data_IF_348672065359
#
_entry.id   IF_348672065359
#
_cell.length_a   1.000
_cell.length_b   1.000
_cell.length_c   1.000
_cell.angle_alpha   90.00
_cell.angle_beta   90.00
_cell.angle_gamma   90.00
#
_symmetry.space_group_name_H-M   'P 1'
#
loop_
_entity.id
_entity.type
_entity.pdbx_description
1 polymer ?
#
# COMPACT_ATOMS: atom_id res chain seq x y z
N UNK A 1 92.06 -31.53 -23.46
CA UNK A 1 92.06 -30.07 -22.75
C UNK A 1 90.65 -29.44 -22.69
N UNK A 2 91.53 -28.85 -21.97
CA UNK A 2 89.99 -28.04 -21.18
C UNK A 2 89.52 -26.38 -22.72
N UNK A 3 87.91 -26.14 -22.15
CA UNK A 3 87.69 -25.48 -22.68
C UNK A 3 86.33 -24.82 -21.61
N UNK A 4 86.28 -23.59 -21.38
CA UNK A 4 85.72 -22.91 -20.32
C UNK A 4 84.51 -22.64 -20.74
N UNK A 5 83.48 -22.77 -19.78
CA UNK A 5 81.61 -21.87 -19.77
C UNK A 5 82.10 -20.86 -18.99
N UNK A 6 81.48 -20.15 -20.05
CA UNK A 6 80.88 -18.38 -19.68
C UNK A 6 79.15 -18.43 -20.10
N UNK A 7 78.65 -18.13 -18.58
CA UNK A 7 77.39 -18.24 -17.90
C UNK A 7 77.06 -17.00 -17.95
N UNK A 8 76.01 -16.61 -18.59
CA UNK A 8 75.47 -15.17 -19.09
C UNK A 8 74.38 -15.56 -18.09
N UNK A 9 74.12 -14.73 -17.54
CA UNK A 9 72.87 -14.63 -16.48
C UNK A 9 71.86 -13.11 -17.16
N UNK A 10 70.99 -13.75 -18.00
CA UNK A 10 69.57 -12.45 -18.52
C UNK A 10 68.87 -13.06 -17.51
N UNK A 11 68.59 -11.95 -16.48
CA UNK A 11 67.64 -11.60 -15.35
C UNK A 11 66.49 -10.60 -16.25
N UNK A 12 65.36 -11.46 -16.87
CA UNK A 12 64.53 -11.02 -17.33
C UNK A 12 62.90 -10.76 -15.87
N UNK A 13 63.08 -9.74 -16.22
CA UNK A 13 61.82 -8.52 -15.02
C UNK A 13 60.89 -8.57 -16.06
N UNK A 14 59.75 -9.74 -15.43
CA UNK A 14 58.25 -10.08 -15.95
C UNK A 14 57.68 -9.29 -14.93
N UNK A 15 57.23 -7.60 -15.54
CA UNK A 15 56.26 -6.75 -14.95
C UNK A 15 55.03 -7.14 -15.69
N UNK A 16 54.42 -7.85 -14.48
CA UNK A 16 53.05 -7.90 -14.30
C UNK A 16 52.15 -7.26 -14.63
N UNK A 17 51.95 -6.50 -15.12
CA UNK A 17 50.76 -5.29 -15.49
C UNK A 17 49.28 -6.53 -15.23
N UNK A 18 48.97 -5.96 -13.48
CA UNK A 18 47.82 -5.93 -13.43
C UNK A 18 46.78 -5.24 -14.45
N UNK A 19 46.01 -5.81 -15.15
CA UNK A 19 45.02 -5.29 -15.52
C UNK A 19 43.90 -5.68 -14.98
N UNK A 20 43.65 -4.80 -14.21
CA UNK A 20 42.33 -4.34 -13.54
C UNK A 20 41.19 -4.03 -14.36
N UNK A 21 40.55 -4.76 -15.36
CA UNK A 21 39.47 -4.67 -16.06
C UNK A 21 38.86 -3.51 -15.19
N UNK A 22 37.81 -2.83 -15.24
CA UNK A 22 36.42 -2.37 -15.04
C UNK A 22 35.74 -3.36 -13.83
N UNK A 23 35.63 -3.37 -12.93
CA UNK A 23 34.98 -4.91 -12.14
C UNK A 23 33.20 -4.36 -13.06
N UNK A 24 32.68 -4.94 -13.88
CA UNK A 24 31.35 -5.02 -14.28
C UNK A 24 30.75 -5.00 -13.25
N UNK A 25 30.38 -3.28 -12.58
CA UNK A 25 29.10 -3.46 -11.42
C UNK A 25 28.02 -4.84 -11.74
N UNK A 26 27.80 -5.91 -11.17
CA UNK A 26 26.61 -6.64 -11.26
C UNK A 26 25.46 -6.10 -11.50
N UNK A 27 24.85 -6.66 -12.65
CA UNK A 27 23.10 -6.04 -12.38
C UNK A 27 22.32 -5.84 -10.99
N UNK A 28 21.37 -4.85 -11.14
CA UNK A 28 20.71 -4.50 -10.32
C UNK A 28 19.53 -5.24 -9.65
N UNK A 29 19.52 -6.20 -9.10
CA UNK A 29 18.59 -7.24 -9.39
C UNK A 29 17.66 -6.45 -8.10
N UNK A 30 16.10 -5.85 -8.63
CA UNK A 30 15.31 -5.29 -7.92
C UNK A 30 13.83 -6.34 -7.59
N UNK A 31 14.13 -6.72 -6.32
CA UNK A 31 12.86 -7.41 -6.27
C UNK A 31 11.59 -6.81 -5.46
N UNK A 32 10.50 -6.86 -6.30
CA UNK A 32 9.21 -5.87 -5.85
C UNK A 32 8.13 -6.72 -5.74
N UNK A 33 7.35 -6.51 -4.47
CA UNK A 33 6.02 -6.99 -4.23
C UNK A 33 4.54 -5.89 -5.13
N UNK A 34 5.50 -4.57 -5.31
CA UNK A 34 4.61 -3.61 -5.85
C UNK A 34 4.80 -3.70 -7.43
N UNK A 35 3.74 -2.91 -7.91
CA UNK A 35 3.87 -3.15 -9.46
C UNK A 35 3.72 -4.44 -10.47
N UNK A 36 2.71 -5.25 -9.59
CA UNK A 36 3.31 -6.40 -9.63
C UNK A 36 2.08 -6.95 -11.33
N UNK A 37 1.12 -5.68 -11.73
CA UNK A 37 0.89 -6.58 -12.75
C UNK A 37 1.72 -5.85 -13.93
N UNK A 38 1.69 -6.71 -15.26
CA UNK A 38 2.23 -6.55 -16.37
C UNK A 38 2.27 -4.97 -17.10
N UNK A 39 1.13 -4.42 -16.88
CA UNK A 39 1.29 -3.30 -17.37
C UNK A 39 2.01 -2.08 -16.34
N UNK A 40 1.61 -2.48 -15.34
CA UNK A 40 2.52 -1.50 -14.03
C UNK A 40 3.67 -1.73 -14.05
N UNK A 41 4.42 -3.28 -13.76
CA UNK A 41 5.65 -3.71 -14.84
C UNK A 41 6.43 -3.28 -15.57
N UNK A 42 5.90 -2.89 -16.92
CA UNK A 42 6.20 -2.65 -18.19
C UNK A 42 6.44 -1.02 -17.85
N UNK A 43 5.63 -0.05 -17.11
CA UNK A 43 5.97 1.14 -16.95
C UNK A 43 7.03 1.10 -16.38
N UNK A 44 7.23 0.38 -14.63
CA UNK A 44 8.33 0.89 -14.66
C UNK A 44 9.67 0.41 -14.90
N UNK A 45 9.38 -0.25 -16.09
CA UNK A 45 11.07 -0.69 -16.80
C UNK A 45 11.03 0.01 -17.97
N UNK A 46 9.92 0.88 -18.73
CA UNK A 46 10.10 1.34 -19.62
C UNK A 46 10.32 3.04 -19.71
N UNK A 47 9.55 3.38 -18.66
CA UNK A 47 9.35 5.29 -18.20
C UNK A 47 10.00 5.09 -17.12
N UNK A 48 9.62 5.15 -15.91
CA UNK A 48 10.21 5.44 -14.70
C UNK A 48 11.54 4.91 -14.70
N UNK A 49 12.17 3.98 -15.10
CA UNK A 49 13.45 3.42 -15.13
C UNK A 49 14.71 4.33 -16.03
N UNK A 50 13.65 4.69 -17.33
CA UNK A 50 13.94 5.02 -18.66
C UNK A 50 15.48 5.67 -18.67
N UNK A 51 15.68 6.95 -17.44
CA UNK A 51 16.68 7.87 -17.64
C UNK A 51 17.62 7.09 -16.42
N UNK A 52 17.30 5.94 -15.59
CA UNK A 52 18.71 5.53 -14.61
C UNK A 52 19.89 4.82 -15.32
N UNK A 53 20.85 5.62 -14.77
CA UNK A 53 21.71 5.08 -16.05
C UNK A 53 22.57 3.37 -15.91
N UNK A 54 21.65 2.93 -14.79
CA UNK A 54 22.44 1.47 -14.65
C UNK A 54 21.57 0.23 -14.61
N UNK A 55 21.85 -0.85 -15.26
CA UNK A 55 21.09 -1.65 -15.77
C UNK A 55 20.41 -2.49 -14.10
N UNK A 56 18.81 -2.32 -14.58
CA UNK A 56 18.07 -3.08 -13.49
C UNK A 56 16.89 -3.89 -13.75
N UNK A 57 17.33 -5.72 -13.28
CA UNK A 57 16.54 -6.54 -13.72
C UNK A 57 15.51 -6.51 -12.44
N UNK A 58 14.45 -5.96 -12.95
CA UNK A 58 13.04 -6.08 -12.17
C UNK A 58 12.65 -7.52 -11.99
N UNK A 59 12.27 -8.15 -10.43
CA UNK A 59 11.39 -9.38 -10.51
C UNK A 59 10.30 -8.97 -9.59
N UNK A 60 9.12 -9.26 -10.37
CA UNK A 60 7.75 -9.05 -9.59
C UNK A 60 7.74 -10.28 -9.29
N UNK A 61 6.95 -10.32 -7.53
CA UNK A 61 7.07 -11.46 -6.96
C UNK A 61 5.71 -11.14 -5.71
N UNK A 62 5.36 -12.09 -5.46
CA UNK A 62 4.37 -11.94 -4.43
C UNK A 62 5.26 -12.36 -2.76
N UNK A 63 4.41 -11.88 -1.70
CA UNK A 63 5.10 -11.53 -0.58
C UNK A 63 5.55 -12.66 0.23
N UNK A 64 4.98 -14.06 -0.15
CA UNK A 64 5.61 -15.05 0.78
C UNK A 64 6.54 -15.54 -0.25
N UNK A 65 6.57 -16.03 -1.56
CA UNK A 65 7.96 -16.61 -1.89
C UNK A 65 8.98 -15.67 -1.94
N UNK A 66 8.58 -14.16 -1.84
CA UNK A 66 9.73 -13.28 -1.55
C UNK A 66 10.57 -13.23 -0.38
N UNK A 67 9.97 -13.69 0.72
CA UNK A 67 10.28 -13.43 2.10
C UNK A 67 11.31 -14.99 1.97
N UNK A 68 10.14 -15.88 1.22
CA UNK A 68 10.68 -17.45 0.94
C UNK A 68 12.15 -17.76 0.11
N UNK A 69 12.50 -16.81 -0.54
CA UNK A 69 13.89 -16.20 -1.54
C UNK A 69 14.72 -16.16 -0.67
N UNK A 70 14.48 -15.07 0.06
CA UNK A 70 15.37 -13.88 1.34
C UNK A 70 15.94 -14.99 1.85
N UNK A 71 15.04 -15.59 2.54
CA UNK A 71 15.36 -16.78 3.19
C UNK A 71 16.24 -17.86 2.77
N UNK A 72 16.07 -18.33 1.54
CA UNK A 72 16.78 -19.46 1.30
C UNK A 72 18.25 -19.10 0.77
N UNK A 73 18.46 -17.81 0.41
CA UNK A 73 19.47 -16.79 -0.50
C UNK A 73 20.43 -16.50 1.24
N UNK A 74 20.04 -16.47 2.00
CA UNK A 74 20.18 -16.01 3.32
C UNK A 74 21.13 -17.74 4.05
N UNK A 75 20.60 -18.48 4.05
CA UNK A 75 20.85 -19.78 4.56
C UNK A 75 21.73 -20.60 3.34
N UNK A 76 21.52 -20.13 2.54
CA UNK A 76 22.65 -20.39 1.08
C UNK A 76 23.90 -19.83 1.24
N UNK A 77 24.26 -18.56 1.71
CA UNK A 77 25.23 -17.40 1.68
C UNK A 77 25.70 -17.35 0.36
N UNK A 78 24.47 -17.39 -0.53
CA UNK A 78 24.23 -16.80 -2.06
C UNK A 78 23.56 -15.66 -1.96
N UNK A 79 23.99 -14.39 -2.03
CA UNK A 79 22.81 -12.96 -2.01
C UNK A 79 23.10 -13.05 -3.56
N UNK A 80 21.78 -12.55 -4.49
CA UNK A 80 21.05 -12.34 -6.02
C UNK A 80 20.61 -11.12 -5.72
N UNK A 81 19.68 -10.65 -5.26
CA UNK A 81 18.90 -9.60 -4.57
C UNK A 81 19.91 -8.33 -4.20
N UNK A 82 19.48 -6.91 -4.68
CA UNK A 82 20.16 -6.12 -4.57
C UNK A 82 19.11 -5.11 -3.64
N UNK A 83 18.16 -5.04 -4.15
CA UNK A 83 17.37 -3.86 -3.57
C UNK A 83 15.69 -4.94 -3.47
N UNK A 84 15.07 -4.31 -2.50
CA UNK A 84 13.68 -4.90 -2.22
C UNK A 84 12.98 -3.99 -2.25
N UNK A 85 11.83 -3.74 -2.83
CA UNK A 85 10.39 -3.08 -2.88
C UNK A 85 9.29 -3.62 -2.32
N UNK A 86 8.37 -3.32 -1.40
CA UNK A 86 7.54 -4.20 -0.54
C UNK A 86 6.89 -3.13 0.24
N UNK A 87 5.37 -3.13 0.37
CA UNK A 87 4.55 -2.88 1.60
C UNK A 87 5.01 -2.80 2.75
N UNK A 88 5.00 -1.89 3.47
CA UNK A 88 5.54 -1.60 4.94
C UNK A 88 5.18 -3.23 5.67
N UNK A 89 3.94 -4.01 6.02
CA UNK A 89 3.63 -5.11 6.39
C UNK A 89 4.41 -6.29 6.19
N UNK A 90 4.98 -6.17 4.84
CA UNK A 90 5.51 -7.52 4.24
C UNK A 90 7.26 -6.82 4.21
N UNK A 91 7.74 -5.81 4.37
CA UNK A 91 9.22 -5.34 5.19
C UNK A 91 9.59 -6.08 6.61
N UNK A 92 8.13 -6.19 7.19
CA UNK A 92 8.68 -6.44 8.75
C UNK A 92 9.13 -7.94 8.79
N UNK A 93 8.14 -8.76 8.23
CA UNK A 93 8.98 -10.19 8.49
C UNK A 93 10.37 -10.44 7.59
N UNK A 94 10.94 -10.02 6.62
CA UNK A 94 11.72 -9.66 6.11
C UNK A 94 13.23 -9.01 7.53
N UNK A 95 12.80 -7.92 8.19
CA UNK A 95 13.42 -7.40 8.99
C UNK A 95 13.23 -8.76 10.21
N UNK A 96 12.52 -9.12 10.53
CA UNK A 96 12.73 -9.82 11.74
C UNK A 96 13.32 -11.40 11.64
N UNK A 97 13.96 -11.67 10.31
CA UNK A 97 15.03 -12.53 10.22
C UNK A 97 16.54 -11.61 9.73
N UNK A 98 16.21 -10.75 9.32
CA UNK A 98 17.66 -10.11 9.58
C UNK A 98 17.94 -9.97 7.84
N UNK A 99 17.57 -9.86 7.16
CA UNK A 99 17.36 -10.34 5.54
C UNK A 99 17.48 -8.81 4.89
N UNK A 100 17.01 -7.76 5.66
CA UNK A 100 17.49 -5.97 5.56
C UNK A 100 18.83 -5.45 6.02
N UNK A 101 19.83 -4.99 5.31
CA UNK A 101 20.90 -3.91 5.43
C UNK A 101 20.04 -2.59 6.41
N UNK A 102 21.36 -2.00 7.02
CA UNK A 102 20.59 -0.74 7.66
C UNK A 102 20.92 0.23 6.39
N UNK A 103 20.43 1.13 6.33
CA UNK A 103 20.19 2.33 5.68
C UNK A 103 20.27 3.78 5.85
N UNK A 104 20.75 3.92 6.74
CA UNK A 104 21.05 4.98 8.04
C UNK A 104 21.53 6.33 6.69
N UNK A 105 22.80 6.11 6.33
CA UNK A 105 23.56 6.54 5.14
C UNK A 105 23.07 6.99 4.11
N UNK A 106 21.65 6.23 3.42
CA UNK A 106 21.35 7.08 2.39
C UNK A 106 19.76 7.87 3.00
N UNK A 107 19.06 7.48 4.36
CA UNK A 107 18.15 8.47 4.60
C UNK A 107 18.99 9.97 5.15
N UNK A 108 20.15 9.83 5.25
CA UNK A 108 21.12 10.99 5.83
C UNK A 108 21.25 11.93 4.38
N UNK A 109 21.40 11.32 3.35
CA UNK A 109 21.28 11.72 2.01
C UNK A 109 20.16 12.17 1.18
N UNK A 110 19.10 11.85 1.84
CA UNK A 110 17.56 12.11 1.25
C UNK A 110 17.06 12.94 2.34
N UNK A 111 17.43 13.81 3.51
CA UNK A 111 17.16 14.44 4.51
C UNK A 111 16.08 15.85 3.78
N UNK A 112 16.69 16.15 2.58
CA UNK A 112 16.14 17.61 2.06
C UNK A 112 15.52 17.01 1.10
N UNK A 113 14.78 16.30 1.25
CA UNK A 113 13.35 15.68 0.22
C UNK A 113 12.24 15.57 0.69
N UNK A 114 11.93 16.10 1.72
CA UNK A 114 11.06 16.93 2.39
C UNK A 114 9.86 15.60 3.09
N UNK A 115 10.31 14.23 3.07
CA UNK A 115 10.12 13.02 3.30
C UNK A 115 9.53 13.15 4.60
N UNK A 116 7.81 12.75 4.67
CA UNK A 116 7.24 13.18 6.37
C UNK A 116 8.08 12.42 7.71
N UNK A 117 8.27 12.97 8.82
CA UNK A 117 8.78 11.85 9.38
C UNK A 117 8.50 11.23 10.02
N UNK A 118 7.27 10.78 10.41
CA UNK A 118 5.84 9.58 10.61
C UNK A 118 6.57 8.58 9.51
N UNK A 119 6.71 9.12 8.16
CA UNK A 119 6.63 7.94 7.01
C UNK A 119 8.04 7.53 7.27
N UNK A 120 9.12 8.35 7.58
CA UNK A 120 10.33 7.89 7.75
C UNK A 120 10.71 6.40 9.26
N UNK A 121 10.06 7.48 10.02
CA UNK A 121 9.88 6.34 11.41
C UNK A 121 9.10 4.90 11.40
N UNK A 122 8.09 4.58 10.06
CA UNK A 122 8.05 3.47 9.94
C UNK A 122 9.13 2.59 9.04
N UNK A 123 10.16 3.65 8.81
CA UNK A 123 11.06 2.77 7.78
C UNK A 123 11.77 2.00 8.87
N UNK A 124 11.80 2.48 10.12
CA UNK A 124 12.80 1.80 10.88
C UNK A 124 11.97 0.47 11.66
N UNK A 125 11.47 0.13 11.05
CA UNK A 125 10.37 -1.05 11.33
C UNK A 125 10.39 -1.80 12.70
N UNK A 126 10.45 -0.95 13.83
CA UNK A 126 10.38 -1.13 15.17
C UNK A 126 11.99 -0.97 15.89
N UNK A 127 13.01 -0.91 15.06
CA UNK A 127 14.20 -0.42 15.64
C UNK A 127 14.81 0.93 15.54
N UNK A 128 15.92 0.82 15.69
CA UNK A 128 16.49 2.15 16.15
C UNK A 128 17.12 2.19 14.49
N UNK A 129 16.87 1.55 13.31
CA UNK A 129 17.81 1.63 12.36
C UNK A 129 17.08 1.58 11.23
N UNK A 130 17.04 2.73 10.38
CA UNK A 130 16.58 2.86 8.95
C UNK A 130 16.55 1.68 7.91
N UNK A 131 15.70 0.68 7.81
CA UNK A 131 15.41 -0.37 7.11
C UNK A 131 15.05 -0.52 6.12
N UNK A 132 13.93 0.50 5.33
CA UNK A 132 13.88 1.46 4.43
C UNK A 132 13.72 2.44 4.08
N UNK A 133 13.54 3.06 3.11
CA UNK A 133 12.70 4.22 2.40
C UNK A 133 11.81 4.34 1.64
N UNK A 134 10.48 5.23 2.82
CA UNK A 134 9.46 5.42 1.82
C UNK A 134 9.77 5.59 0.42
N UNK A 135 8.92 5.18 -0.19
CA UNK A 135 9.25 5.00 -2.26
C UNK A 135 7.76 5.63 -2.14
N UNK A 136 6.53 4.94 -2.39
CA UNK A 136 5.51 5.55 -3.06
C UNK A 136 4.24 5.41 -1.90
N UNK A 137 3.29 5.68 -1.86
CA UNK A 137 1.84 6.01 -0.97
C UNK A 137 0.66 5.81 -2.21
N UNK A 138 -0.02 5.04 -1.55
CA UNK A 138 -1.86 5.20 -1.67
C UNK A 138 -2.68 5.21 -0.92
N UNK A 139 -3.95 5.57 -0.75
CA UNK A 139 -5.07 5.52 -0.15
C UNK A 139 -6.02 4.74 -0.70
N UNK A 140 -7.58 4.92 -0.24
CA UNK A 140 -8.68 4.88 -1.00
C UNK A 140 -9.24 5.94 -0.29
N UNK A 141 -10.12 6.36 -1.39
CA UNK A 141 -11.07 7.77 -1.68
C UNK A 141 -12.13 7.41 -2.49
N UNK A 142 -13.54 8.15 -1.76
CA UNK A 142 -14.82 8.15 -2.25
C UNK A 142 -14.57 8.93 -3.55
N UNK A 143 -15.50 8.71 -4.59
CA UNK A 143 -15.62 9.64 -5.92
C UNK A 143 -17.08 9.76 -6.42
N UNK A 144 -17.65 10.46 -6.42
CA UNK A 144 -18.91 10.82 -6.60
C UNK A 144 -18.79 10.94 -8.20
N UNK A 145 -19.88 11.17 -9.18
CA UNK A 145 -20.34 11.56 -10.56
C UNK A 145 -21.02 12.46 -9.88
N UNK A 146 -20.64 14.04 -10.33
CA UNK A 146 -21.73 15.13 -10.16
C UNK A 146 -23.22 15.14 -10.09
N UNK A 147 -23.65 14.54 -11.05
CA UNK A 147 -24.74 14.23 -11.33
C UNK A 147 -25.66 13.77 -9.28
N UNK A 148 -24.54 13.06 -8.90
CA UNK A 148 -25.55 12.78 -7.56
C UNK A 148 -25.46 14.04 -6.58
N UNK A 149 -24.66 14.70 -6.51
CA UNK A 149 -24.36 16.39 -5.76
C UNK A 149 -25.71 17.20 -5.19
N UNK A 150 -26.59 16.91 -6.46
CA UNK A 150 -28.09 17.65 -6.33
C UNK A 150 -28.85 17.13 -5.21
N UNK A 151 -28.80 15.42 -4.60
CA UNK A 151 -29.01 15.32 -3.52
C UNK A 151 -28.37 15.14 -2.39
N UNK A 152 -27.55 15.69 -2.35
CA UNK A 152 -26.51 15.13 -0.92
C UNK A 152 -27.12 16.64 0.22
N UNK A 153 -27.05 15.61 1.12
CA UNK A 153 -28.01 16.40 2.60
C UNK A 153 -27.76 17.73 2.39
N UNK A 154 -28.82 18.84 3.02
CA UNK A 154 -28.50 20.10 3.29
C UNK A 154 -27.72 20.22 4.16
N UNK A 155 -26.39 21.29 4.08
CA UNK A 155 -25.78 21.47 4.63
C UNK A 155 -24.42 20.62 5.05
N UNK A 156 -24.04 19.72 4.54
CA UNK A 156 -23.55 18.38 4.24
C UNK A 156 -22.09 19.11 2.99
N UNK A 157 -20.93 18.67 3.46
CA UNK A 157 -19.45 18.87 3.02
C UNK A 157 -19.09 17.73 2.53
N UNK A 158 -18.69 17.37 0.98
CA UNK A 158 -18.49 16.22 0.84
C UNK A 158 -16.83 16.32 0.93
N UNK A 159 -15.89 16.50 1.60
CA UNK A 159 -15.33 16.89 2.06
C UNK A 159 -15.00 16.29 3.81
N UNK A 160 -15.94 16.66 4.50
CA UNK A 160 -16.58 15.98 5.59
C UNK A 160 -17.32 15.63 6.11
N UNK A 161 -17.88 14.74 5.37
CA UNK A 161 -19.38 13.71 5.30
C UNK A 161 -19.07 12.44 6.75
N UNK A 162 -20.16 12.20 7.26
CA UNK A 162 -19.94 11.17 8.46
C UNK A 162 -20.56 10.22 7.82
N UNK A 163 -20.67 8.61 7.99
CA UNK A 163 -21.19 7.44 7.15
C UNK A 163 -22.74 7.80 7.67
N UNK A 164 -23.26 8.58 8.34
CA UNK A 164 -24.75 9.05 8.40
C UNK A 164 -25.07 9.70 7.33
N UNK A 165 -24.52 11.23 7.00
CA UNK A 165 -24.80 11.68 5.83
C UNK A 165 -24.77 11.11 4.17
N UNK A 166 -23.54 10.25 4.52
CA UNK A 166 -23.53 9.07 3.17
C UNK A 166 -24.87 8.36 2.78
N UNK A 167 -25.04 7.83 3.83
CA UNK A 167 -26.10 7.02 4.05
C UNK A 167 -28.22 7.80 3.51
N UNK A 168 -27.80 9.06 4.22
CA UNK A 168 -28.79 9.90 3.99
C UNK A 168 -28.80 10.14 2.21
N UNK A 169 -27.26 10.59 1.82
CA UNK A 169 -27.76 11.03 0.18
C UNK A 169 -27.26 9.74 -0.79
N UNK A 170 -27.21 8.52 -0.53
CA UNK A 170 -27.53 7.48 -1.29
C UNK A 170 -29.24 6.92 -1.21
N UNK A 171 -29.97 6.91 0.19
CA UNK A 171 -31.30 7.22 0.01
C UNK A 171 -31.80 7.63 -0.57
N UNK A 172 -31.29 9.49 -0.61
CA UNK A 172 -31.68 10.39 -1.58
C UNK A 172 -32.02 10.11 -2.94
N UNK A 173 -30.58 9.22 -3.36
CA UNK A 173 -30.89 9.50 -4.52
C UNK A 173 -31.61 8.37 -4.85
N UNK A 174 -31.32 6.81 -4.16
CA UNK A 174 -32.45 5.82 -4.41
C UNK A 174 -34.30 6.12 -4.63
N UNK A 175 -34.38 7.03 -3.57
CA UNK A 175 -36.12 7.90 -3.35
C UNK A 175 -36.38 8.82 -4.92
N UNK A 176 -35.51 9.39 -5.05
CA UNK A 176 -35.35 10.46 -6.24
C UNK A 176 -35.27 9.72 -7.74
N UNK A 177 -34.73 8.23 -8.02
CA UNK A 177 -33.96 7.87 -9.40
C UNK A 177 -35.01 6.50 -9.52
N UNK A 178 -35.08 5.86 -8.02
CA UNK A 178 -35.96 4.53 -8.16
C UNK A 178 -34.35 3.37 -8.14
N UNK A 179 -33.09 3.93 -8.07
CA UNK A 179 -32.03 3.36 -8.21
C UNK A 179 -31.31 3.58 -7.41
N UNK A 180 -30.57 2.38 -6.74
CA UNK A 180 -29.39 2.43 -5.94
C UNK A 180 -27.84 2.63 -6.28
N UNK A 181 -27.14 3.68 -6.04
CA UNK A 181 -26.10 4.35 -7.05
C UNK A 181 -24.96 4.44 -6.35
N UNK A 182 -25.12 3.88 -4.93
CA UNK A 182 -23.58 3.58 -4.22
C UNK A 182 -23.36 2.50 -4.71
N UNK A 183 -21.91 2.21 -4.84
CA UNK A 183 -20.90 1.56 -5.03
C UNK A 183 -19.56 1.01 -4.05
N UNK A 184 -19.72 -0.22 -3.81
CA UNK A 184 -18.17 -0.85 -2.92
C UNK A 184 -17.80 -2.18 -3.99
N UNK A 185 -16.07 -1.96 -4.14
CA UNK A 185 -15.42 -3.38 -5.05
C UNK A 185 -15.63 -4.43 -3.68
N UNK A 186 -17.12 -5.29 -3.85
CA UNK A 186 -17.12 -6.61 -2.86
C UNK A 186 -17.20 -7.89 -3.44
N UNK A 187 -17.15 -7.40 -5.05
CA UNK A 187 -16.54 -8.78 -5.20
C UNK A 187 -15.65 -9.71 -5.26
N UNK A 188 -14.83 -10.69 -5.69
CA UNK A 188 -14.31 -11.98 -5.40
C UNK A 188 -12.43 -11.20 -5.00
N UNK A 189 -12.45 -10.49 -6.14
CA UNK A 189 -11.16 -9.84 -6.09
C UNK A 189 -10.79 -8.52 -5.46
N UNK A 190 -12.12 -7.81 -5.09
CA UNK A 190 -12.75 -6.35 -4.61
C UNK A 190 -11.39 -5.98 -3.60
N UNK A 191 -11.04 -4.76 -3.07
CA UNK A 191 -10.69 -4.19 -1.89
C UNK A 191 -11.49 -4.01 -0.84
N UNK A 192 -12.65 -4.92 -0.41
CA UNK A 192 -14.01 -4.33 0.33
C UNK A 192 -12.87 -5.17 1.52
N UNK A 193 -12.18 -6.06 1.83
CA UNK A 193 -11.87 -5.54 3.19
C UNK A 193 -10.73 -4.61 3.54
N UNK A 194 -10.49 -4.27 2.62
CA UNK A 194 -9.68 -3.08 3.15
C UNK A 194 -10.80 -1.41 3.37
N UNK A 195 -11.86 -1.70 3.02
CA UNK A 195 -12.42 -0.68 3.75
C UNK A 195 -12.97 -0.76 5.13
N UNK A 196 -13.21 -2.52 5.29
CA UNK A 196 -13.60 -2.09 6.89
C UNK A 196 -12.49 -2.49 7.74
N UNK A 197 -11.46 -2.78 7.52
CA UNK A 197 -9.93 -2.55 8.24
C UNK A 197 -9.47 -1.16 7.92
N UNK A 198 -9.34 -0.15 7.59
CA UNK A 198 -9.33 0.71 7.27
C UNK A 198 -9.84 1.93 7.41
N UNK A 199 -10.73 1.79 7.27
CA UNK A 199 -12.06 3.04 7.00
C UNK A 199 -13.23 2.98 8.14
N UNK A 200 -13.73 1.50 7.76
CA UNK A 200 -15.41 1.35 8.66
C UNK A 200 -14.91 1.41 10.27
N UNK A 201 -14.14 0.01 10.60
CA UNK A 201 -13.90 -0.20 12.01
C UNK A 201 -13.03 1.08 12.61
N UNK A 202 -12.03 1.33 12.55
CA UNK A 202 -11.70 2.63 12.86
C UNK A 202 -12.45 3.81 13.11
N UNK A 203 -13.32 4.32 12.09
CA UNK A 203 -14.09 5.59 12.37
C UNK A 203 -14.87 5.20 13.56
N UNK A 204 -15.44 3.71 13.55
CA UNK A 204 -16.66 3.38 15.17
C UNK A 204 -15.93 3.01 16.33
N UNK A 205 -14.61 2.12 16.13
CA UNK A 205 -14.33 1.78 17.10
C UNK A 205 -12.96 1.81 17.93
N UNK A 206 -12.54 3.03 16.84
CA UNK A 206 -10.70 3.46 16.85
C UNK A 206 -9.82 2.34 17.11
N UNK A 207 -9.84 1.00 16.30
CA UNK A 207 -8.88 -0.03 16.11
C UNK A 207 -9.42 -1.33 15.27
N UNK A 208 -8.80 -2.03 14.80
CA UNK A 208 -9.33 -3.10 14.19
C UNK A 208 -9.38 -4.48 14.67
N UNK A 209 -8.44 -4.99 15.21
CA UNK A 209 -8.07 -6.09 15.61
C UNK A 209 -8.94 -6.25 17.10
N UNK A 210 -8.40 -4.97 18.19
CA UNK A 210 -8.48 -5.08 19.53
C UNK A 210 -10.21 -5.49 19.98
N UNK A 211 -11.09 -4.06 19.48
CA UNK A 211 -12.00 -3.77 19.29
C UNK A 211 -13.37 -4.58 18.50
N UNK A 212 -12.88 -5.81 17.64
CA UNK A 212 -14.05 -6.44 16.75
C UNK A 212 -14.99 -7.15 17.06
N UNK A 213 -15.44 -7.32 18.26
CA UNK A 213 -16.90 -7.75 18.58
C UNK A 213 -17.16 -6.69 19.92
N UNK A 214 -16.97 -5.87 19.95
CA UNK A 214 -17.06 -4.56 20.83
C UNK A 214 -18.50 -3.92 20.69
N UNK A 215 -19.30 -3.01 21.63
CA UNK A 215 -20.64 -2.88 21.19
C UNK A 215 -20.19 -2.26 20.33
N UNK A 216 -19.46 -0.71 20.24
CA UNK A 216 -19.36 -0.37 18.95
C UNK A 216 -19.17 -0.49 17.68
N UNK A 217 -18.79 -1.85 17.96
CA UNK A 217 -18.68 -2.69 15.81
C UNK A 217 -19.72 -3.83 16.15
N UNK A 218 -20.81 -3.56 16.98
CA UNK A 218 -22.08 -4.25 17.05
C UNK A 218 -22.73 -3.01 16.13
N UNK A 219 -22.58 -1.82 16.60
CA UNK A 219 -23.31 -0.73 16.12
C UNK A 219 -22.77 0.02 15.32
N UNK A 220 -21.57 -0.24 14.62
CA UNK A 220 -21.14 -0.37 13.09
C UNK A 220 -21.71 -0.64 12.46
N UNK A 221 -22.16 -2.25 12.58
CA UNK A 221 -22.44 -3.58 11.70
C UNK A 221 -23.86 -3.22 11.15
N UNK A 222 -24.54 -2.54 12.46
CA UNK A 222 -25.91 -2.10 12.00
C UNK A 222 -26.13 -1.29 11.21
N UNK A 223 -25.26 0.22 11.65
CA UNK A 223 -25.20 1.47 10.25
C UNK A 223 -25.38 0.81 9.23
N UNK A 224 -24.38 0.09 9.37
CA UNK A 224 -23.57 -0.35 7.79
C UNK A 224 -24.52 -1.39 7.41
N UNK A 225 -25.32 -2.31 7.60
CA UNK A 225 -26.44 -3.14 7.15
C UNK A 225 -27.59 -1.67 6.14
N UNK A 226 -27.61 -1.15 7.47
CA UNK A 226 -28.91 -0.05 7.00
C UNK A 226 -28.38 0.49 5.85
N UNK A 227 -26.95 1.33 5.65
CA UNK A 227 -26.95 1.79 4.91
C UNK A 227 -26.63 0.99 3.35
N UNK A 228 -26.31 -0.27 3.50
CA UNK A 228 -25.96 -1.56 2.30
C UNK A 228 -27.51 -1.35 1.83
N UNK A 229 -28.81 -0.91 2.45
CA UNK A 229 -29.88 -1.54 1.60
C UNK A 229 -29.81 -0.38 0.23
N UNK A 230 -29.23 1.01 0.58
CA UNK A 230 -28.89 1.66 -1.00
C UNK A 230 -27.57 1.42 -1.83
N UNK A 231 -27.09 0.60 -1.25
CA UNK A 231 -26.06 0.12 -2.13
C UNK A 231 -26.52 -0.44 -3.61
N UNK A 232 -25.85 -0.29 -4.66
CA UNK A 232 -25.99 -0.86 -6.02
C UNK A 232 -26.36 -2.26 -5.72
N UNK A 233 -26.75 -3.20 -6.16
CA UNK A 233 -26.91 -4.74 -5.85
C UNK A 233 -25.60 -5.39 -6.52
N UNK A 234 -25.25 -4.99 -7.80
CA UNK A 234 -24.02 -5.10 -8.07
C UNK A 234 -23.01 -5.05 -7.34
N UNK A 235 -22.84 -4.31 -6.45
CA UNK A 235 -21.44 -4.33 -5.25
C UNK A 235 -20.76 -5.63 -5.21
N UNK A 236 -21.74 -6.42 -4.73
CA UNK A 236 -20.51 -7.86 -4.80
C UNK A 236 -20.05 -8.29 -5.63
N UNK A 237 -20.60 -8.33 -7.19
CA UNK A 237 -19.81 -8.82 -7.99
C UNK A 237 -18.46 -7.54 -8.57
N UNK A 238 -18.45 -6.56 -8.16
CA UNK A 238 -17.83 -5.81 -8.70
C UNK A 238 -16.00 -5.78 -8.16
N UNK A 239 -15.01 -6.03 -8.51
CA UNK A 239 -13.82 -6.13 -8.51
C UNK A 239 -13.04 -4.80 -8.22
N UNK A 240 -13.66 -3.72 -9.29
CA UNK A 240 -13.25 -2.58 -9.64
C UNK A 240 -14.59 -1.58 -9.72
N UNK A 241 -14.43 -0.23 -9.08
CA UNK A 241 -15.43 0.64 -9.29
C UNK A 241 -15.19 1.43 -10.40
N UNK A 242 -14.36 1.13 -11.12
CA UNK A 242 -13.97 2.87 -12.51
C UNK A 242 -15.16 2.20 -13.89
N UNK A 243 -15.10 1.11 -13.67
CA UNK A 243 -16.17 0.87 -14.84
C UNK A 243 -17.65 0.70 -14.71
N UNK A 244 -18.24 0.51 -13.70
CA UNK A 244 -19.70 0.68 -12.84
C UNK A 244 -19.85 2.53 -12.69
N UNK A 245 -18.64 2.90 -12.50
CA UNK A 245 -18.42 4.83 -12.09
C UNK A 245 -18.76 5.25 -13.98
N UNK A 246 -17.77 5.10 -14.83
CA UNK A 246 -18.30 5.42 -16.30
C UNK A 246 -19.03 4.84 -16.86
N UNK A 247 -19.95 3.97 -16.28
CA UNK A 247 -21.10 3.61 -17.58
C UNK A 247 -21.92 4.03 -16.40
N UNK A 248 -22.36 4.95 -15.71
CA UNK A 248 -23.20 5.18 -14.26
C UNK A 248 -24.37 4.28 -13.81
N UNK A 249 -23.26 3.17 -13.62
CA UNK A 249 -24.30 2.36 -12.72
C UNK A 249 -24.19 2.44 -11.07
N UNK A 250 -22.90 3.26 -11.15
CA UNK A 250 -23.18 4.06 -9.80
C UNK A 250 -22.74 5.46 -9.77
N UNK A 251 -22.77 6.13 -9.19
CA UNK A 251 -22.76 7.62 -9.01
C UNK A 251 -22.12 7.97 -7.83
N UNK A 252 -21.66 7.20 -6.94
CA UNK A 252 -21.15 7.51 -5.55
C UNK A 252 -20.32 5.99 -5.33
N UNK A 253 -18.75 5.85 -5.15
CA UNK A 253 -17.93 4.86 -5.08
C UNK A 253 -16.80 5.09 -4.44
N UNK A 254 -16.50 3.89 -3.47
CA UNK A 254 -15.19 3.62 -2.48
C UNK A 254 -14.63 2.52 -3.52
N UNK A 255 -12.99 3.10 -3.91
CA UNK A 255 -11.83 2.39 -4.12
C UNK A 255 -10.39 2.89 -3.81
N UNK A 256 -9.73 1.65 -4.02
CA UNK A 256 -8.35 2.31 -4.41
C UNK A 256 -7.83 3.29 -5.31
N UNK A 257 -7.40 4.38 -5.13
CA UNK A 257 -6.90 5.36 -6.26
C UNK A 257 -6.22 4.76 -7.13
N UNK A 258 -5.50 4.06 -7.47
CA UNK A 258 -5.40 3.76 -8.85
C UNK A 258 -6.33 2.52 -9.63
N UNK A 259 -7.46 2.28 -8.63
CA UNK A 259 -8.74 1.32 -9.60
C UNK A 259 -9.60 2.47 -9.93
N UNK A 260 -9.49 3.99 -9.09
CA UNK A 260 -10.44 4.91 -10.00
C UNK A 260 -9.71 5.88 -10.86
N UNK A 261 -8.56 5.46 -11.31
CA UNK A 261 -7.68 6.62 -11.56
C UNK A 261 -8.32 6.70 -13.12
N UNK A 262 -8.57 5.68 -13.94
CA UNK A 262 -9.11 5.53 -15.48
C UNK A 262 -10.10 6.06 -15.35
N UNK A 263 -11.30 6.03 -14.69
CA UNK A 263 -12.65 6.78 -14.53
C UNK A 263 -12.27 8.46 -14.44
N UNK A 264 -11.07 8.86 -13.87
CA UNK A 264 -11.38 10.15 -13.45
C UNK A 264 -10.41 10.91 -14.69
N UNK A 265 -9.41 10.16 -15.05
CA UNK A 265 -8.68 10.81 -16.01
C UNK A 265 -9.83 10.94 -17.51
N UNK A 266 -10.36 9.88 -17.99
CA UNK A 266 -11.18 9.51 -19.10
C UNK A 266 -12.22 10.73 -18.61
N UNK A 267 -12.90 11.52 -17.66
CA UNK A 267 -13.84 12.59 -17.57
C UNK A 267 -13.86 13.06 -16.50
N UNK A 268 -12.71 13.94 -16.04
CA UNK A 268 -12.25 15.01 -14.73
C UNK A 268 -13.45 15.94 -14.60
N UNK A 269 -14.21 16.35 -15.76
CA UNK A 269 -15.46 17.48 -15.49
C UNK A 269 -16.25 16.62 -14.89
N UNK A 270 -16.67 15.08 -15.09
CA UNK A 270 -18.03 14.03 -14.64
C UNK A 270 -17.84 14.10 -12.96
N UNK A 271 -16.47 14.33 -12.54
CA UNK A 271 -16.34 14.05 -10.93
C UNK A 271 -15.69 14.64 -9.82
N UNK A 272 -16.64 14.31 -8.75
CA UNK A 272 -15.53 14.61 -7.72
C UNK A 272 -14.96 13.86 -6.88
N UNK A 273 -13.64 13.95 -6.27
CA UNK A 273 -12.76 13.25 -5.09
C UNK A 273 -12.64 13.49 -3.86
N UNK A 274 -13.11 12.97 -2.88
CA UNK A 274 -13.19 13.33 -1.43
C UNK A 274 -12.72 12.30 -0.36
N UNK A 275 -12.77 12.21 0.58
CA UNK A 275 -12.34 11.41 2.18
C UNK A 275 -13.39 10.89 2.40
N UNK A 276 -13.15 9.60 2.34
CA UNK A 276 -13.96 8.73 2.71
C UNK A 276 -14.71 9.42 4.17
N UNK A 277 -16.12 8.49 4.55
CA UNK A 277 -16.83 9.24 5.84
C UNK A 277 -15.93 9.47 7.08
N UNK A 278 -16.54 10.05 8.15
CA UNK A 278 -16.40 10.05 9.53
C UNK A 278 -17.40 9.09 10.05
N UNK A 279 -16.79 8.60 11.42
CA UNK A 279 -17.70 7.91 12.07
C UNK A 279 -17.45 8.52 13.73
N UNK A 280 -17.96 7.96 15.00
CA UNK A 280 -17.97 8.75 16.21
C UNK A 280 -16.68 8.74 16.75
N UNK A 281 -15.53 7.67 16.06
CA UNK A 281 -14.33 8.11 17.07
C UNK A 281 -13.30 9.04 15.99
N UNK A 282 -13.88 9.17 14.67
CA UNK A 282 -12.64 10.09 13.43
C UNK A 282 -13.06 9.24 12.14
N UNK A 283 -12.13 9.72 11.56
CA UNK A 283 -11.93 9.55 10.25
C UNK A 283 -11.19 8.51 9.58
N UNK A 284 -11.63 7.22 9.22
CA UNK A 284 -10.53 6.26 9.47
C UNK A 284 -9.91 6.49 8.43
N UNK A 285 -8.77 6.24 7.78
CA UNK A 285 -8.15 6.07 6.09
C UNK A 285 -7.00 4.68 6.22
N UNK A 286 -6.73 4.17 5.65
CA UNK A 286 -5.70 3.36 5.51
C UNK A 286 -4.56 3.73 4.15
N UNK A 287 -3.72 4.06 5.11
CA UNK A 287 -2.36 4.37 4.76
C UNK A 287 -1.28 2.84 3.91
N UNK A 288 -1.00 2.77 2.47
CA UNK A 288 -0.72 2.01 1.98
C UNK A 288 1.01 3.11 1.70
N UNK A 289 1.74 2.30 2.08
CA UNK A 289 3.24 3.14 2.21
C UNK A 289 4.17 1.43 1.97
N UNK A 290 4.46 1.79 0.66
CA UNK A 290 5.91 0.91 -0.01
C UNK A 290 7.08 1.64 0.33
N UNK A 291 7.90 0.52 0.60
CA UNK A 291 9.48 1.25 0.59
C UNK A 291 10.34 0.15 0.07
N UNK A 292 11.43 1.15 -0.29
CA UNK A 292 12.65 0.49 -1.04
C UNK A 292 13.86 0.37 0.13
N UNK A 293 14.60 -1.36 0.38
CA UNK A 293 15.08 -1.39 1.33
C UNK A 293 16.62 -1.96 0.72
N UNK A 294 17.38 -2.31 1.08
CA UNK A 294 18.89 -2.88 0.53
C UNK A 294 18.62 -4.19 1.40
N UNK A 295 18.77 -5.40 0.48
CA UNK A 295 19.27 -6.93 0.68
C UNK A 295 19.93 -6.69 1.77
N UNK A 296 20.06 -7.75 2.62
CA UNK A 296 20.97 -7.77 3.64
C UNK A 296 22.52 -8.87 2.70
N UNK A 297 23.95 -7.98 2.69
CA UNK A 297 24.35 -9.01 1.67
C UNK A 297 24.80 -8.36 0.18
N UNK A 298 23.50 -7.10 0.06
CA UNK A 298 23.39 -7.29 -1.44
C UNK A 298 24.67 -7.34 -2.81
N UNK A 299 24.53 -7.87 -3.73
CA UNK A 299 25.94 -8.39 -4.51
C UNK A 299 26.04 -7.04 -5.08
N UNK A 300 25.13 -5.70 -5.12
CA UNK A 300 25.57 -4.62 -5.78
C UNK A 300 24.81 -3.26 -5.15
N UNK A 301 25.46 -3.09 -3.40
CA UNK A 301 24.52 -2.25 -3.09
C UNK A 301 24.73 -1.14 -3.33
N UNK A 302 25.84 -0.65 -3.84
CA UNK A 302 26.01 1.05 -4.58
C UNK A 302 25.45 1.20 -5.66
N UNK A 303 24.59 0.30 -6.36
CA UNK A 303 23.80 0.47 -7.25
C UNK A 303 22.68 0.48 -7.10
N UNK A 304 22.18 -0.44 -5.56
CA UNK A 304 21.05 0.00 -5.16
C UNK A 304 20.84 0.89 -4.20
N UNK A 305 21.58 1.80 -3.86
CA UNK A 305 21.64 3.15 -3.01
C UNK A 305 20.85 4.02 -4.36
N UNK A 306 21.67 3.83 -5.36
CA UNK A 306 21.62 5.12 -6.39
C UNK A 306 20.42 4.71 -7.12
N UNK A 307 19.52 3.65 -6.97
CA UNK A 307 18.62 2.97 -7.57
C UNK A 307 17.52 3.73 -6.15
N UNK A 308 17.63 3.69 -4.93
CA UNK A 308 16.82 4.23 -4.31
C UNK A 308 16.70 5.91 -3.92
N UNK A 309 17.88 6.62 -4.80
CA UNK A 309 17.97 7.85 -4.73
C UNK A 309 17.18 8.48 -6.02
N UNK A 310 17.36 7.73 -7.10
CA UNK A 310 16.64 8.19 -8.48
C UNK A 310 15.54 7.25 -7.70
N UNK A 311 14.84 6.77 -7.18
CA UNK A 311 13.45 6.58 -7.36
C UNK A 311 12.53 7.51 -6.56
N UNK A 312 13.46 8.02 -5.13
CA UNK A 312 12.64 9.18 -4.72
C UNK A 312 12.84 10.25 -5.07
N UNK A 313 13.60 10.97 -5.97
CA UNK A 313 13.47 11.96 -6.95
C UNK A 313 12.46 12.33 -7.08
N UNK A 314 11.89 14.30 -6.52
CA UNK A 314 10.45 14.34 -7.30
C UNK A 314 9.82 14.37 -8.88
N UNK A 315 10.89 14.35 -9.51
CA UNK A 315 10.64 14.13 -11.14
C UNK A 315 10.07 12.79 -10.88
N UNK A 316 10.83 11.86 -10.50
CA UNK A 316 10.85 10.40 -10.55
C UNK A 316 9.21 9.93 -10.26
N UNK A 317 8.92 10.57 -8.77
CA UNK A 317 7.64 10.46 -8.31
C UNK A 317 6.47 10.63 -8.90
N UNK A 318 6.53 12.19 -9.03
CA UNK A 318 5.22 12.38 -10.25
C UNK A 318 5.54 11.80 -11.94
N UNK A 319 6.33 11.11 -12.15
CA UNK A 319 6.31 10.07 -13.41
C UNK A 319 5.53 8.79 -13.10
N UNK A 320 5.91 8.06 -11.52
CA UNK A 320 4.91 6.99 -11.09
C UNK A 320 4.03 7.71 -10.28
N UNK A 321 3.53 8.61 -10.02
CA UNK A 321 2.13 9.58 -9.92
C UNK A 321 1.12 9.12 -11.13
N UNK A 322 1.92 9.56 -11.94
CA UNK A 322 0.93 9.64 -13.39
C UNK A 322 0.49 8.30 -13.95
N UNK A 323 1.71 7.92 -14.16
CA UNK A 323 1.87 6.39 -14.86
C UNK A 323 1.30 5.16 -14.36
N UNK A 324 1.29 5.01 -12.58
CA UNK A 324 0.82 3.97 -11.85
C UNK A 324 -0.48 4.62 -10.79
N UNK A 325 -0.55 5.50 -10.88
CA UNK A 325 -1.43 6.16 -9.76
C UNK A 325 -0.85 5.85 -8.23
N UNK A 326 0.30 6.38 -8.28
CA UNK A 326 0.89 5.85 -6.87
C UNK A 326 1.44 7.37 -6.22
N UNK A 327 1.28 7.72 -5.08
CA UNK A 327 1.44 9.31 -4.85
C UNK A 327 2.80 9.27 -4.42
N UNK A 328 3.58 10.55 -4.75
CA UNK A 328 4.91 10.82 -3.99
C UNK A 328 5.02 11.12 -2.50
N UNK A 329 6.22 10.16 -2.00
CA UNK A 329 6.67 10.14 -0.05
C UNK A 329 7.31 11.36 -0.48
N UNK A 330 7.88 12.09 -0.93
CA UNK A 330 8.66 13.18 -0.79
C UNK A 330 8.08 14.72 -1.52
N UNK A 331 8.72 15.57 -0.77
CA UNK A 331 8.08 17.13 -1.44
C UNK A 331 7.93 17.17 -2.85
N UNK A 332 6.65 17.31 -3.16
CA UNK A 332 6.82 17.31 -4.97
C UNK A 332 5.50 18.87 -4.90
N UNK A 333 5.73 19.55 -5.95
CA UNK A 333 4.64 20.36 -6.57
C UNK A 333 4.72 19.39 -7.94
N UNK A 334 3.00 19.58 -7.81
CA UNK A 334 1.83 18.48 -8.64
C UNK A 334 2.26 19.42 -10.02
N UNK A 335 2.93 19.23 -11.22
CA UNK A 335 2.59 20.01 -12.66
C UNK A 335 1.47 20.83 -13.02
N UNK A 336 2.10 21.87 -13.54
CA UNK A 336 0.28 22.37 -13.68
C UNK A 336 -0.46 21.98 -15.08
N UNK A 337 0.27 21.05 -15.83
CA UNK A 337 -0.28 20.13 -16.74
C UNK A 337 -0.39 18.61 -17.01
N UNK A 338 -0.57 18.33 -15.00
CA UNK A 338 -0.60 17.11 -14.62
C UNK A 338 -2.42 17.03 -15.20
N UNK A 339 -2.44 15.39 -15.87
CA UNK A 339 -3.96 15.26 -15.99
C UNK A 339 -4.91 15.72 -14.95
N UNK A 340 -6.32 16.33 -14.75
CA UNK A 340 -7.26 16.80 -13.97
C UNK A 340 -7.75 15.99 -13.17
N UNK A 341 -7.95 14.66 -13.96
CA UNK A 341 -8.22 13.51 -12.76
C UNK A 341 -7.45 13.14 -12.12
N UNK A 342 -6.12 13.31 -12.02
CA UNK A 342 -4.68 12.68 -11.08
C UNK A 342 -5.31 13.84 -9.86
N UNK A 343 -5.47 15.05 -10.41
CA UNK A 343 -5.17 16.18 -9.90
C UNK A 343 -6.39 16.51 -8.77
N UNK A 344 -7.44 15.91 -9.15
CA UNK A 344 -8.81 15.42 -8.41
C UNK A 344 -8.34 14.06 -7.33
N UNK A 345 -8.14 12.85 -7.75
CA UNK A 345 -6.94 12.22 -6.55
C UNK A 345 -6.15 12.34 -5.63
N UNK A 346 -5.23 13.41 -5.63
CA UNK A 346 -4.64 13.86 -4.85
C UNK A 346 -4.83 15.01 -4.04
N UNK A 347 -5.77 15.80 -4.44
CA UNK A 347 -6.76 16.66 -3.16
C UNK A 347 -7.29 16.00 -2.67
N UNK A 348 -8.25 14.92 -3.14
CA UNK A 348 -8.88 13.92 -1.94
C UNK A 348 -7.75 12.95 -0.94
N UNK A 349 -6.63 12.48 -1.48
CA UNK A 349 -5.12 12.02 -0.98
C UNK A 349 -4.87 12.85 0.34
N UNK A 350 -4.50 14.12 -0.37
CA UNK A 350 -4.19 15.51 1.00
C UNK A 350 -5.00 15.65 1.82
N UNK A 351 -6.76 15.53 1.18
CA UNK A 351 -7.88 16.10 2.43
C UNK A 351 -7.96 14.73 3.54
N UNK A 352 -7.68 13.88 2.86
CA UNK A 352 -7.93 12.54 3.69
C UNK A 352 -6.61 12.65 4.54
N UNK A 353 -5.06 13.18 4.57
CA UNK A 353 -4.35 12.67 5.57
C UNK A 353 -4.11 13.84 5.96
N UNK A 354 -4.06 15.21 5.71
CA UNK A 354 -4.54 16.65 6.61
C UNK A 354 -6.10 16.56 7.38
N UNK A 355 -6.79 15.80 7.46
CA UNK A 355 -8.13 15.65 8.25
C UNK A 355 -8.17 15.91 9.81
N UNK A 356 -8.37 16.37 10.59
CA UNK A 356 -7.67 17.21 11.98
C UNK A 356 -8.21 15.49 12.64
N UNK A 357 -9.73 15.13 11.99
CA UNK A 357 -9.97 13.64 12.97
C UNK A 357 -9.44 12.45 12.24
N UNK A 358 -8.40 12.42 11.63
CA UNK A 358 -7.78 11.40 10.59
C UNK A 358 -7.42 10.39 11.51
N UNK A 359 -8.11 9.08 11.54
CA UNK A 359 -7.44 7.95 12.16
C UNK A 359 -6.67 6.84 11.32
N UNK A 360 -5.11 7.08 11.17
CA UNK A 360 -4.11 6.35 10.85
C UNK A 360 -4.43 4.65 10.64
N UNK A 361 -4.79 4.06 9.59
CA UNK A 361 -4.43 2.48 9.77
C UNK A 361 -3.56 2.15 8.76
N UNK A 362 -2.72 1.32 9.26
CA UNK A 362 -1.88 0.58 8.32
C UNK A 362 -2.01 -1.16 7.84
N UNK A 363 -1.91 -1.32 6.79
CA UNK A 363 -1.99 -2.60 6.37
C UNK A 363 -1.81 -3.88 7.00
N UNK A 364 -2.34 -5.21 7.96
CA UNK A 364 -2.21 -5.47 8.49
C UNK A 364 -0.29 -6.40 8.45
N UNK A 365 -0.13 -6.50 9.88
CA UNK A 365 1.61 -6.79 10.01
C UNK A 365 1.59 -7.85 10.81
N UNK A 366 2.56 -9.02 10.80
CA UNK A 366 3.38 -9.96 11.06
C UNK A 366 2.60 -11.25 10.90
N UNK A 367 1.78 -10.72 9.98
CA UNK A 367 0.53 -12.08 9.37
C UNK A 367 1.26 -13.44 8.80
N UNK A 368 1.90 -12.90 7.91
CA UNK A 368 3.20 -13.96 7.24
C UNK A 368 2.29 -14.49 6.08
N UNK A 369 1.54 -15.53 5.93
CA UNK A 369 0.64 -16.23 5.49
C UNK A 369 -0.82 -16.60 5.80
N UNK A 370 -0.88 -15.82 7.06
CA UNK A 370 -2.31 -15.74 7.55
C UNK A 370 -3.19 -14.91 7.16
N UNK A 371 -2.03 -13.97 6.49
CA UNK A 371 -3.17 -12.44 6.08
C UNK A 371 -4.24 -12.45 5.06
N UNK A 372 -4.20 -14.00 3.98
CA UNK A 372 -5.99 -13.81 3.64
C UNK A 372 -6.65 -14.30 4.46
N UNK A 373 -6.44 -15.40 5.43
CA UNK A 373 -7.65 -15.66 6.36
C UNK A 373 -8.12 -14.89 7.34
N UNK A 374 -7.43 -13.53 7.70
CA UNK A 374 -7.45 -12.38 8.03
C UNK A 374 -8.55 -11.36 7.55
N UNK A 375 -8.24 -11.29 6.20
CA UNK A 375 -8.90 -10.74 5.34
C UNK A 375 -10.25 -11.17 5.26
N UNK A 376 -10.18 -12.45 5.31
CA UNK A 376 -11.77 -13.49 5.61
C UNK A 376 -12.51 -13.31 6.66
N UNK A 377 -11.92 -12.87 7.70
CA UNK A 377 -12.57 -12.75 8.73
C UNK A 377 -13.73 -11.72 8.58
N UNK A 378 -13.22 -10.55 8.26
CA UNK A 378 -14.27 -9.49 7.56
C UNK A 378 -15.19 -9.34 6.81
N UNK A 379 -14.53 -10.48 5.71
CA UNK A 379 -15.67 -10.81 4.75
C UNK A 379 -16.61 -11.85 4.95
N UNK A 380 -16.36 -12.29 5.90
CA UNK A 380 -17.12 -13.85 6.29
C UNK A 380 -18.09 -12.71 7.38
N UNK A 381 -17.63 -11.81 8.15
CA UNK A 381 -18.91 -10.98 8.96
C UNK A 381 -19.89 -10.29 8.27
N UNK A 382 -19.09 -9.70 7.11
CA UNK A 382 -19.73 -8.84 6.20
C UNK A 382 -20.95 -9.81 5.45
N UNK A 383 -20.68 -11.02 4.63
CA UNK A 383 -21.85 -11.68 4.00
C UNK A 383 -22.43 -12.12 5.14
N UNK A 384 -22.29 -12.46 6.20
CA UNK A 384 -22.96 -13.20 7.19
C UNK A 384 -24.03 -12.08 7.40
N UNK A 385 -23.66 -10.53 8.14
CA UNK A 385 -24.76 -9.77 8.32
C UNK A 385 -25.28 -9.08 7.95
N UNK A 386 -24.37 -8.98 6.59
CA UNK A 386 -25.15 -7.91 5.59
C UNK A 386 -26.05 -8.56 4.70
N UNK A 387 -25.14 -9.82 3.99
CA UNK A 387 -26.20 -10.31 2.73
C UNK A 387 -27.04 -11.08 3.07
N UNK A 388 -26.82 -12.16 4.72
CA UNK A 388 -27.41 -13.42 4.92
C UNK A 388 -28.67 -12.69 6.20
N UNK A 389 -27.85 -11.51 6.38
CA UNK A 389 -28.89 -11.05 7.92
C UNK A 389 -28.80 -11.49 8.99
N UNK A 390 -27.94 -12.42 9.10
CA UNK A 390 -27.46 -13.14 10.64
C UNK A 390 -27.62 -12.39 11.78
N UNK A 391 -27.87 -12.73 13.07
CA UNK A 391 -27.74 -11.50 13.92
C UNK A 391 -26.15 -10.94 14.34
N UNK A 392 -25.81 -10.06 13.81
CA UNK A 392 -25.01 -9.53 14.39
C UNK A 392 -23.99 -9.72 15.47
N UNK A 393 -24.41 -10.18 16.53
CA UNK A 393 -23.93 -10.42 17.66
C UNK A 393 -23.07 -11.67 17.36
N UNK A 394 -24.38 -12.66 16.94
CA UNK A 394 -23.83 -13.98 17.42
C UNK A 394 -22.53 -14.16 15.83
N UNK A 395 -22.53 -13.52 15.17
CA UNK A 395 -21.67 -13.61 13.61
C UNK A 395 -20.27 -12.91 14.40
N UNK A 396 -20.53 -11.49 15.16
CA UNK A 396 -19.32 -11.35 15.99
C UNK A 396 -18.43 -12.14 16.74
N UNK A 397 -19.50 -12.96 18.14
CA UNK A 397 -18.45 -13.81 18.54
C UNK A 397 -18.04 -15.27 17.68
N UNK A 398 -18.51 -15.40 16.86
CA UNK A 398 -18.09 -16.68 16.16
C UNK A 398 -16.71 -16.32 15.30
N UNK A 399 -16.59 -14.62 14.27
CA UNK A 399 -15.94 -14.52 13.76
C UNK A 399 -14.53 -13.88 14.36
N UNK A 400 -14.65 -13.60 15.60
CA UNK A 400 -13.52 -13.03 17.34
C UNK A 400 -12.76 -14.08 17.41
N UNK A 401 -13.61 -15.34 17.69
CA UNK A 401 -12.39 -16.54 17.61
C UNK A 401 -11.69 -17.48 16.41
N UNK A 402 -12.32 -16.81 15.46
CA UNK A 402 -11.52 -17.12 14.05
C UNK A 402 -9.97 -15.90 14.03
N UNK A 403 -10.71 -14.80 14.19
CA UNK A 403 -9.44 -13.57 14.64
C UNK A 403 -8.95 -14.04 15.48
N UNK A 404 -8.84 -14.46 16.55
CA UNK A 404 -8.23 -14.92 17.56
C UNK A 404 -7.14 -16.19 17.23
N UNK A 405 -7.69 -16.69 17.36
CA UNK A 405 -6.76 -18.08 16.32
C UNK A 405 -5.58 -17.86 15.46
N UNK A 406 -6.10 -16.94 14.47
CA UNK A 406 -4.88 -16.28 13.67
C UNK A 406 -4.26 -15.59 14.40
N UNK A 407 -4.53 -14.39 15.05
CA UNK A 407 -3.21 -13.77 16.24
C UNK A 407 -2.42 -14.39 16.79
N UNK A 408 -3.09 -15.52 17.58
CA UNK A 408 -2.19 -16.51 18.40
C UNK A 408 -1.42 -17.00 17.46
N UNK A 409 -1.50 -18.00 16.77
CA UNK A 409 -0.70 -18.63 15.80
C UNK A 409 0.47 -17.81 14.92
N UNK A 410 0.52 -16.44 14.94
CA UNK A 410 1.20 -15.71 13.82
C UNK A 410 2.17 -14.71 15.30
N UNK A 411 1.34 -14.85 16.14
CA UNK A 411 1.77 -14.10 17.51
C UNK A 411 2.22 -12.39 16.53
N UNK A 412 1.14 -12.21 16.21
CA UNK A 412 1.34 -10.92 15.58
C UNK A 412 0.86 -9.52 16.49
N UNK A 413 1.53 -8.84 16.62
CA UNK A 413 1.10 -7.51 17.53
C UNK A 413 0.50 -6.67 17.01
N UNK A 414 -0.43 -5.58 17.77
CA UNK A 414 -1.30 -4.90 17.26
C UNK A 414 -0.18 -3.73 16.33
N UNK A 415 -1.09 -3.13 15.21
CA UNK A 415 -0.42 -2.04 14.50
C UNK A 415 -1.80 -1.23 14.78
N UNK A 416 -1.32 0.12 13.92
CA UNK A 416 -2.51 1.68 14.59
C UNK A 416 -3.70 0.86 13.06
N UNK A 417 -4.63 1.88 13.92
CA UNK A 417 -4.88 2.21 14.97
C UNK A 417 -5.13 1.41 16.57
N UNK A 418 -5.27 -0.03 16.14
CA UNK A 418 -4.85 -0.61 17.75
C UNK A 418 -3.65 0.05 18.29
N UNK A 419 -3.86 -0.01 19.78
CA UNK A 419 -2.90 0.09 20.93
C UNK A 419 -1.98 -0.91 20.58
N UNK A 420 -0.65 -0.64 20.82
CA UNK A 420 0.69 -1.82 20.52
C UNK A 420 0.74 -2.41 21.44
N UNK A 421 0.93 -3.51 21.17
CA UNK A 421 1.01 -4.71 22.13
C UNK A 421 2.27 -5.54 22.32
N UNK A 422 2.52 -5.74 23.28
CA UNK A 422 3.80 -6.84 23.70
C UNK A 422 4.06 -8.48 23.07
N UNK A 423 2.73 -8.59 22.35
CA UNK A 423 2.68 -10.08 21.98
C UNK A 423 1.39 -10.07 20.86
N UNK A 424 0.83 -11.00 20.58
CA UNK A 424 -0.18 -11.22 19.61
C UNK A 424 -1.66 -10.24 20.52
N UNK A 425 -1.40 -9.42 18.98
CA UNK A 425 -2.84 -8.37 19.35
C UNK A 425 -4.12 -9.22 19.88
N UNK A 426 -4.81 -8.57 21.05
CA UNK A 426 -5.58 -9.23 21.87
C UNK A 426 -7.05 -8.94 21.27
N UNK A 427 -8.07 -9.83 20.97
CA UNK A 427 -9.03 -9.67 20.34
C UNK A 427 -10.13 -9.59 21.60
N UNK A 428 -11.09 -8.42 21.83
CA UNK A 428 -11.54 -8.28 22.65
C UNK A 428 -13.15 -8.49 22.45
#
# INVERSE_FOLDING_TARGET
>A
MRVHSMKILCSALLAALCLSGPARADDIVFMSTQLRPIEEAQKLREVILKDFPQKVTLVPEEPAPLATRMKAEADAGKRTVSVVAAGHGELQPLQAIGALDPIDDVAAKLKDRGIPASLMQLGKLGTDKQLYIPWMQATYIMVANKKALPFLPAGADVNALTYDQLAAWAKAIQEKTGQRRLGFPAGPKGLMPRFFEGYLYPAYTGGVVTPFRSAEAETMWGAFKALWASVNPNSANYDFMQEPLQGGEVWIAFDHVARLKDALIAKPDDFVAFPAPAGPKGRGYMAVVAGLSIAKGAPNRAGGEALIEYLTEAKVQLITASEVGFFPVVKAELPANLNPGIKLEAAAVDKTQSAPDALVSFLPVGLGDKGGQFNKVYMDTFQRVVLRGEPIRAVLDSEADALKAIMTATNAPCWAPDPASSGACPVK
#
